data_IF_262971691123
#
_entry.id   IF_262971691123
#
_cell.length_a   1.000
_cell.length_b   1.000
_cell.length_c   1.000
_cell.angle_alpha   90.00
_cell.angle_beta   90.00
_cell.angle_gamma   90.00
#
_symmetry.space_group_name_H-M   'P 1'
#
loop_
_entity.id
_entity.type
_entity.pdbx_description
1 polymer ?
#
# COMPACT_ATOMS: atom_id res chain seq x y z
N UNK A 1 -7.18 -11.48 14.19
CA UNK A 1 -7.65 -10.63 15.06
C UNK A 1 -8.15 -10.10 14.40
N UNK A 2 -8.75 -8.95 14.99
CA UNK A 2 -9.64 -7.89 14.53
C UNK A 2 -9.32 -6.59 15.65
N UNK A 3 -9.46 -5.46 14.58
CA UNK A 3 -9.42 -4.38 15.11
C UNK A 3 -10.39 -3.44 15.28
N UNK A 4 -11.09 -3.04 16.23
CA UNK A 4 -12.51 -2.28 16.74
C UNK A 4 -12.46 -1.33 15.83
N UNK A 5 -13.45 0.17 16.12
CA UNK A 5 -13.05 0.97 15.36
C UNK A 5 -12.40 2.16 16.65
N UNK A 6 -12.64 1.77 18.14
CA UNK A 6 -12.58 2.90 18.85
C UNK A 6 -11.12 3.52 19.20
N UNK A 7 -9.98 2.05 19.04
CA UNK A 7 -8.63 2.07 19.09
C UNK A 7 -7.80 3.14 17.58
N UNK A 8 -8.15 3.38 16.62
CA UNK A 8 -8.38 4.14 15.80
C UNK A 8 -7.97 5.98 16.44
N UNK A 9 -8.09 6.07 17.23
CA UNK A 9 -8.38 7.34 17.51
C UNK A 9 -7.03 7.64 18.63
N UNK A 10 -6.63 6.81 19.01
CA UNK A 10 -5.27 6.89 19.87
C UNK A 10 -3.76 6.33 19.00
N UNK A 11 -3.99 6.27 17.67
CA UNK A 11 -2.66 5.63 16.81
C UNK A 11 -3.24 5.68 15.10
N UNK A 12 -1.40 6.74 15.24
CA UNK A 12 -1.40 7.17 13.80
C UNK A 12 -0.72 6.20 13.00
N UNK A 13 -0.27 4.99 13.63
CA UNK A 13 0.90 4.02 12.66
C UNK A 13 -0.38 2.45 13.06
N UNK A 14 -0.21 1.92 12.76
CA UNK A 14 -0.64 0.33 12.66
C UNK A 14 0.94 -0.14 12.18
N UNK A 15 1.47 -1.28 13.59
CA UNK A 15 2.53 -2.13 13.03
C UNK A 15 1.96 -4.08 13.83
N UNK A 16 1.95 -4.64 12.73
CA UNK A 16 1.84 -5.42 13.28
C UNK A 16 2.37 -7.28 12.24
N UNK A 17 2.04 -7.80 13.21
CA UNK A 17 2.84 -9.48 12.65
C UNK A 17 1.02 -10.44 12.85
N UNK A 18 1.44 -11.30 11.89
CA UNK A 18 -0.14 -12.11 11.79
C UNK A 18 -1.02 -11.67 10.90
N UNK A 19 -1.96 -12.50 10.49
CA UNK A 19 -3.30 -11.74 9.98
C UNK A 19 -4.05 -10.89 10.84
N UNK A 20 -4.67 -10.04 10.56
CA UNK A 20 -5.61 -9.29 11.02
C UNK A 20 -6.32 -8.69 9.67
N UNK A 21 -7.91 -8.60 10.39
CA UNK A 21 -8.60 -7.99 9.56
C UNK A 21 -9.45 -6.67 10.22
N UNK A 22 -8.97 -5.30 9.21
CA UNK A 22 -9.52 -4.40 10.07
C UNK A 22 -10.89 -3.69 9.52
N UNK A 23 -11.57 -3.43 10.93
CA UNK A 23 -13.02 -3.01 10.42
C UNK A 23 -13.26 -1.82 11.21
N UNK A 24 -13.67 -0.80 10.27
CA UNK A 24 -13.60 0.83 10.86
C UNK A 24 -14.78 1.16 9.46
N UNK A 25 -15.20 2.43 10.07
CA UNK A 25 -16.09 3.15 9.73
C UNK A 25 -15.86 4.91 9.39
N UNK A 26 -14.55 5.37 10.03
CA UNK A 26 -13.67 6.47 9.88
C UNK A 26 -12.28 6.10 10.00
N UNK A 27 -11.51 5.95 9.18
CA UNK A 27 -10.13 5.63 8.65
C UNK A 27 -9.66 6.48 8.94
N UNK A 28 -8.63 7.20 9.54
CA UNK A 28 -7.71 8.08 10.04
C UNK A 28 -6.23 7.84 10.25
N UNK A 29 -5.69 6.35 9.79
CA UNK A 29 -4.79 6.16 9.77
C UNK A 29 -3.47 7.18 9.14
N UNK A 30 -2.23 7.88 9.34
CA UNK A 30 -1.04 7.85 8.47
C UNK A 30 -0.17 6.96 7.94
N UNK A 31 0.24 5.87 8.89
CA UNK A 31 0.81 4.66 8.47
C UNK A 31 -0.19 3.33 8.39
N UNK A 32 0.81 2.41 7.97
CA UNK A 32 0.84 0.97 8.20
C UNK A 32 2.00 0.33 7.73
N UNK A 33 2.37 -0.58 9.08
CA UNK A 33 3.23 -1.33 8.54
C UNK A 33 3.04 -2.63 8.85
N UNK A 34 3.06 -3.94 8.06
CA UNK A 34 3.20 -5.54 8.64
C UNK A 34 4.76 -5.99 8.28
N UNK A 35 5.09 -6.01 8.92
CA UNK A 35 6.46 -6.97 9.63
C UNK A 35 6.32 -8.44 9.73
N UNK A 36 6.91 -9.39 8.90
CA UNK A 36 6.87 -11.09 8.65
C UNK A 36 5.66 -11.33 7.62
N UNK A 37 5.21 -12.17 8.09
CA UNK A 37 4.37 -13.50 7.35
C UNK A 37 2.82 -13.24 6.93
N UNK A 38 2.41 -12.02 8.04
CA UNK A 38 1.10 -12.12 8.01
C UNK A 38 0.55 -11.14 6.72
N UNK A 39 -1.18 -11.24 6.98
CA UNK A 39 -2.01 -10.33 6.05
C UNK A 39 -2.70 -9.62 6.98
N UNK A 40 -2.84 -8.05 6.44
CA UNK A 40 -3.67 -7.23 6.58
C UNK A 40 -5.07 -6.66 5.67
N UNK A 41 -6.06 -7.17 6.05
CA UNK A 41 -7.23 -6.87 5.11
C UNK A 41 -8.36 -5.97 5.43
N UNK A 42 -8.43 -4.86 5.25
CA UNK A 42 -9.08 -3.31 5.21
C UNK A 42 -10.40 -3.79 4.47
N UNK A 43 -11.77 -3.82 5.34
CA UNK A 43 -12.98 -3.94 4.54
C UNK A 43 -14.02 -2.49 4.41
N UNK A 44 -13.40 -1.35 4.57
CA UNK A 44 -13.88 -0.13 4.91
C UNK A 44 -13.16 0.62 4.20
N UNK A 45 -14.09 1.87 3.51
CA UNK A 45 -13.23 3.00 2.55
C UNK A 45 -12.37 3.60 3.32
N UNK A 46 -10.84 3.91 2.67
CA UNK A 46 -9.99 4.73 3.20
C UNK A 46 -10.16 6.15 2.91
N UNK A 47 -10.03 7.18 3.36
CA UNK A 47 -9.85 8.78 3.18
C UNK A 47 -9.18 9.41 3.91
N UNK A 48 -7.73 9.52 3.23
CA UNK A 48 -6.82 10.21 3.73
C UNK A 48 -6.04 11.28 3.02
N UNK A 49 -5.29 12.48 3.49
CA UNK A 49 -4.30 12.73 2.66
C UNK A 49 -3.47 12.97 2.66
N UNK A 50 -2.78 12.06 3.44
CA UNK A 50 -1.05 11.15 3.08
C UNK A 50 -1.52 10.03 4.00
N UNK A 51 -1.04 8.92 3.37
CA UNK A 51 -1.18 7.36 3.48
C UNK A 51 0.63 6.79 3.47
N UNK A 52 0.76 6.03 4.72
CA UNK A 52 2.51 5.38 4.59
C UNK A 52 1.95 3.92 4.42
N UNK A 53 2.64 3.18 3.57
CA UNK A 53 2.25 1.80 3.79
C UNK A 53 3.84 0.99 3.57
N UNK A 54 3.59 0.30 4.58
CA UNK A 54 5.56 -0.24 4.37
C UNK A 54 4.85 -1.98 5.03
N UNK A 55 5.61 -2.62 4.24
CA UNK A 55 5.87 -4.13 3.91
C UNK A 55 7.56 -4.18 3.95
N UNK A 56 7.77 -5.23 5.12
CA UNK A 56 9.02 -5.69 5.44
C UNK A 56 8.73 -7.08 5.80
N UNK A 57 9.04 -8.54 4.91
CA UNK A 57 8.81 -9.92 5.03
C UNK A 57 7.90 -10.28 3.68
N UNK A 58 7.80 -11.32 4.05
CA UNK A 58 6.48 -11.78 3.10
C UNK A 58 4.85 -11.88 2.71
N UNK A 59 4.54 -10.78 4.10
CA UNK A 59 3.52 -10.42 4.65
C UNK A 59 2.38 -9.62 3.17
N UNK A 60 1.22 -9.69 3.08
CA UNK A 60 0.61 -8.48 2.28
C UNK A 60 -0.85 -7.64 3.25
N UNK A 61 -0.91 -6.78 2.15
CA UNK A 61 -2.08 -5.80 2.71
C UNK A 61 -3.20 -5.84 1.17
N UNK A 62 -4.33 -5.70 1.69
CA UNK A 62 -5.01 -5.36 0.86
C UNK A 62 -6.66 -4.96 1.24
N UNK A 63 -6.91 -3.84 0.46
CA UNK A 63 -8.12 -2.72 0.53
C UNK A 63 -9.21 -3.39 -0.04
N UNK A 64 -10.22 -3.73 0.47
CA UNK A 64 -11.25 -4.47 -0.58
C UNK A 64 -12.58 -2.98 -0.61
N UNK A 65 -12.57 -2.47 0.01
CA UNK A 65 -13.59 -1.20 -0.01
C UNK A 65 -13.25 0.32 -0.76
N UNK A 66 -11.76 0.34 -1.20
CA UNK A 66 -11.42 1.35 -2.06
C UNK A 66 -11.24 2.99 -1.05
N UNK A 67 -11.71 3.75 -1.71
CA UNK A 67 -11.64 5.44 -0.94
C UNK A 67 -10.52 6.24 -1.59
N UNK A 68 -10.44 7.17 -1.31
CA UNK A 68 -9.62 8.59 -1.94
C UNK A 68 -8.05 8.78 -0.87
N UNK A 69 -7.17 9.07 -1.80
CA UNK A 69 -5.84 9.51 -0.95
C UNK A 69 -4.87 10.29 -1.62
N UNK A 70 -4.66 11.03 -1.03
CA UNK A 70 -3.91 12.59 -2.02
C UNK A 70 -2.80 12.37 -2.20
N UNK A 71 -2.11 11.81 -1.71
CA UNK A 71 -0.53 10.85 -1.38
C UNK A 71 -0.16 10.14 -0.53
N UNK A 72 0.13 9.08 -1.18
CA UNK A 72 0.89 7.29 -0.77
C UNK A 72 1.43 7.42 -0.89
N UNK A 73 2.86 6.95 0.15
CA UNK A 73 3.97 6.37 0.12
C UNK A 73 3.82 4.61 0.27
N UNK A 74 4.44 3.95 -0.65
CA UNK A 74 4.48 2.67 -0.27
C UNK A 74 5.46 2.12 -0.55
N UNK A 75 5.90 1.18 0.08
CA UNK A 75 7.14 0.33 0.55
C UNK A 75 7.43 -0.91 0.75
N UNK A 76 8.23 -1.50 -0.21
CA UNK A 76 8.08 -3.54 0.19
C UNK A 76 9.28 -3.92 0.05
N UNK A 77 9.76 -4.43 1.30
CA UNK A 77 11.29 -5.37 1.45
C UNK A 77 10.70 -6.25 1.62
N UNK A 78 11.27 -7.07 0.77
CA UNK A 78 11.01 -8.53 0.35
C UNK A 78 10.22 -8.96 -0.22
N UNK A 79 9.23 -10.03 -0.21
CA UNK A 79 8.56 -10.69 -1.39
C UNK A 79 6.82 -10.42 -0.90
N UNK A 80 6.58 -9.56 -0.26
CA UNK A 80 5.14 -8.98 0.44
C UNK A 80 4.61 -8.10 -0.56
N UNK A 81 3.18 -8.49 -0.81
CA UNK A 81 2.71 -7.96 -1.30
C UNK A 81 1.56 -6.52 -1.24
N UNK A 82 1.51 -5.28 -1.95
CA UNK A 82 -0.02 -4.21 -1.36
C UNK A 82 -0.52 -4.46 -2.70
N UNK A 83 -1.63 -4.69 -2.19
CA UNK A 83 -3.74 -3.98 -3.24
C UNK A 83 -4.03 -3.22 -2.85
N UNK A 84 -3.82 -2.03 -3.41
CA UNK A 84 -4.50 -0.54 -3.51
C UNK A 84 -5.68 -0.36 -4.10
N UNK A 85 -6.01 -1.79 -5.67
CA UNK A 85 -6.36 -0.92 -6.71
C UNK A 85 -7.88 -0.37 -6.72
N UNK A 86 -8.43 -0.89 -5.65
CA UNK A 86 -9.84 0.03 -5.50
C UNK A 86 -9.46 1.53 -5.02
N UNK A 87 -8.73 2.29 -4.35
CA UNK A 87 -8.48 3.82 -3.38
C UNK A 87 -7.67 4.15 -4.72
N UNK A 88 -8.43 5.30 -4.97
CA UNK A 88 -8.00 6.66 -5.56
C UNK A 88 -7.01 7.15 -4.98
N UNK A 89 -5.95 7.36 -5.98
CA UNK A 89 -4.67 8.20 -5.24
C UNK A 89 -4.22 9.04 -6.63
N UNK A 90 -4.32 10.44 -5.75
CA UNK A 90 -3.38 11.55 -6.83
C UNK A 90 -2.08 11.26 -6.94
N UNK A 91 -1.68 11.28 -6.00
CA UNK A 91 0.61 11.12 -6.13
C UNK A 91 0.46 9.82 -5.50
N UNK A 92 1.32 9.29 -6.01
CA UNK A 92 2.03 7.89 -5.54
C UNK A 92 3.20 7.78 -5.64
N UNK A 93 3.99 7.32 -4.77
CA UNK A 93 5.48 7.20 -4.51
C UNK A 93 5.59 5.93 -4.34
N UNK A 94 6.63 5.20 -4.55
CA UNK A 94 6.44 3.78 -4.83
C UNK A 94 8.03 3.17 -4.65
N UNK A 95 8.27 2.49 -3.67
CA UNK A 95 9.57 1.65 -3.56
C UNK A 95 9.68 0.03 -3.16
N UNK A 96 10.25 -0.61 -4.45
CA UNK A 96 10.01 -2.06 -4.03
C UNK A 96 11.88 -2.38 -3.81
N UNK A 97 11.81 -3.19 -2.75
CA UNK A 97 13.17 -3.81 -2.49
C UNK A 97 13.30 -5.19 -2.47
N UNK A 98 13.17 -5.85 -3.39
CA UNK A 98 13.11 -7.66 -3.78
C UNK A 98 12.50 -7.91 -4.57
N UNK A 99 11.23 -9.06 -3.97
CA UNK A 99 10.68 -10.02 -5.29
C UNK A 99 9.05 -9.48 -5.17
N UNK A 100 8.58 -8.53 -4.33
CA UNK A 100 7.62 -8.18 -3.66
C UNK A 100 6.47 -7.27 -5.53
N UNK A 101 5.29 -7.18 -4.65
CA UNK A 101 4.13 -6.49 -6.11
C UNK A 101 3.42 -5.47 -5.19
N UNK A 102 3.31 -4.45 -6.21
CA UNK A 102 2.48 -3.35 -5.46
C UNK A 102 1.56 -3.26 -6.87
N UNK A 103 0.06 -2.85 -6.65
CA UNK A 103 -0.62 -2.64 -7.44
C UNK A 103 -1.68 -1.64 -6.90
N UNK A 104 -1.94 -0.08 -7.44
CA UNK A 104 -2.89 1.26 -7.85
C UNK A 104 -3.33 1.52 -8.54
N UNK A 105 -4.16 2.54 -8.13
CA UNK A 105 -4.59 3.14 -9.23
C UNK A 105 -4.47 5.12 -8.77
N UNK A 106 -3.40 5.48 -10.08
CA UNK A 106 -2.97 6.43 -9.69
C UNK A 106 -3.41 7.75 -11.05
N UNK A 107 -4.12 8.88 -10.56
CA UNK A 107 -4.51 9.89 -11.36
C UNK A 107 -3.45 10.76 -12.13
N UNK A 108 -2.74 11.45 -11.23
CA UNK A 108 -1.89 12.54 -11.23
C UNK A 108 -0.13 11.96 -11.72
N UNK A 109 0.20 11.28 -10.42
CA UNK A 109 1.90 11.02 -10.59
C UNK A 109 1.65 10.03 -9.98
N UNK A 110 2.95 8.97 -10.17
CA UNK A 110 3.90 7.81 -9.63
C UNK A 110 4.79 8.47 -9.91
N UNK A 111 5.64 7.93 -8.91
CA UNK A 111 6.91 7.67 -8.88
C UNK A 111 7.28 6.22 -8.73
N UNK A 112 7.70 5.62 -9.11
CA UNK A 112 8.69 4.34 -8.74
C UNK A 112 9.95 3.97 -8.86
N UNK A 113 10.61 2.92 -7.75
CA UNK A 113 11.32 2.62 -7.19
C UNK A 113 11.90 1.38 -7.10
N UNK A 114 12.30 0.21 -8.19
CA UNK A 114 12.43 -0.84 -7.88
C UNK A 114 13.90 -1.39 -8.19
N UNK A 115 14.33 -1.67 -6.30
CA UNK A 115 15.49 -2.69 -6.68
C UNK A 115 15.38 -3.90 -6.51
N UNK A 116 15.29 -4.36 -7.84
CA UNK A 116 15.50 -6.14 -7.31
C UNK A 116 14.29 -6.73 -8.69
N UNK A 117 13.37 -7.65 -8.26
CA UNK A 117 12.71 -8.23 -9.71
C UNK A 117 11.72 -7.98 -9.40
N UNK A 118 10.71 -7.24 -8.59
CA UNK A 118 9.65 -6.49 -8.41
C UNK A 118 8.49 -6.14 -9.32
N UNK A 119 7.14 -6.35 -9.17
CA UNK A 119 6.38 -5.46 -10.11
C UNK A 119 5.56 -4.81 -9.63
N UNK A 120 5.19 -3.26 -10.26
CA UNK A 120 3.85 -2.56 -10.27
C UNK A 120 3.69 -2.56 -10.87
N UNK A 121 2.23 -2.61 -10.81
CA UNK A 121 0.84 -2.57 -11.38
C UNK A 121 -0.29 -1.56 -11.31
N UNK A 122 -0.28 -0.62 -12.38
CA UNK A 122 -1.66 0.31 -11.79
C UNK A 122 -2.31 0.68 -13.12
N UNK A 123 -3.27 1.55 -12.71
CA UNK A 123 -4.48 1.66 -13.29
C UNK A 123 -4.55 3.58 -13.11
N UNK A 124 -4.80 3.78 -14.66
CA UNK A 124 -5.11 5.60 -14.57
C UNK A 124 -4.11 6.02 -15.88
N UNK A 125 -3.78 7.47 -15.45
CA UNK A 125 -3.18 7.99 -16.35
C UNK A 125 -2.24 9.13 -16.14
N UNK A 126 -1.39 8.53 -14.65
CA UNK A 126 -0.44 9.38 -14.51
C UNK A 126 0.73 9.68 -15.10
N UNK A 127 1.76 10.74 -14.52
CA UNK A 127 2.96 11.33 -14.86
C UNK A 127 3.47 10.04 -14.47
N UNK A 128 4.53 9.64 -15.28
CA UNK A 128 5.35 8.46 -14.80
C UNK A 128 6.90 8.88 -14.83
N UNK A 129 7.54 8.51 -13.40
CA UNK A 129 9.11 8.89 -12.96
C UNK A 129 9.49 7.37 -12.89
N UNK A 130 10.47 6.55 -13.19
CA UNK A 130 10.81 5.30 -12.57
C UNK A 130 12.20 5.16 -12.61
N UNK A 131 12.78 4.54 -11.43
CA UNK A 131 14.27 4.19 -11.52
C UNK A 131 14.12 2.77 -11.15
N UNK A 132 14.51 2.03 -11.84
CA UNK A 132 14.62 0.45 -12.10
C UNK A 132 15.77 -0.23 -12.15
N UNK A 133 16.45 -0.77 -10.83
CA UNK A 133 17.50 -1.11 -10.31
C UNK A 133 17.46 -2.67 -10.44
N UNK A 134 17.67 -3.55 -11.93
CA UNK A 134 17.60 -5.19 -11.70
C UNK A 134 16.08 -5.53 -13.06
N UNK A 135 15.47 -6.45 -12.42
CA UNK A 135 14.78 -6.86 -14.22
C UNK A 135 13.02 -6.78 -13.34
N UNK A 136 12.87 -5.85 -12.39
CA UNK A 136 11.18 -5.87 -12.22
C UNK A 136 10.82 -5.25 -13.28
N UNK A 137 9.25 -4.59 -13.17
CA UNK A 137 8.99 -3.76 -14.17
C UNK A 137 7.73 -2.92 -13.81
N UNK A 138 6.92 -1.95 -14.39
CA UNK A 138 5.75 -1.26 -14.51
C UNK A 138 5.23 -1.83 -15.24
N UNK A 139 3.52 -2.22 -15.24
CA UNK A 139 2.86 -2.64 -15.68
C UNK A 139 1.50 -1.37 -15.66
N UNK A 140 0.60 -1.40 -17.02
CA UNK A 140 -1.02 -0.84 -16.68
C UNK A 140 -1.47 -1.43 -17.21
N UNK A 141 -2.50 -1.51 -16.31
CA UNK A 141 -3.57 -2.66 -16.14
C UNK A 141 -4.89 -2.20 -16.73
#
# INVERSE_FOLDING_TARGET
>A
DSIKEDWWKFWKKISMRGTINVYTQNFNFQSIENIGTGSLNFSNIINASSFEVNIIGTGSINFDEGGEVLNANVKVVGTGKVDMKTVNTNVANVAISGTGSIILNVNEELNVKISGTGNVFYKGHPKITTKISGTGHLISI
#
